data_IF_577648609605
#
_entry.id   IF_577648609605
#
_cell.length_a   1.000
_cell.length_b   1.000
_cell.length_c   1.000
_cell.angle_alpha   90.00
_cell.angle_beta   90.00
_cell.angle_gamma   90.00
#
_symmetry.space_group_name_H-M   'P 1'
#
loop_
_entity.id
_entity.type
_entity.pdbx_description
1 polymer ?
#
# COMPACT_ATOMS: atom_id res chain seq x y z
N UNK A 1 -4.27 4.94 -23.87
CA UNK A 1 -5.11 4.83 -24.04
C UNK A 1 -6.02 6.03 -23.54
N UNK A 2 -6.62 6.97 -24.07
CA UNK A 2 -7.45 8.29 -23.01
C UNK A 2 -9.05 7.48 -22.68
N UNK A 3 -9.30 6.21 -23.38
CA UNK A 3 -10.82 5.76 -22.62
C UNK A 3 -10.46 5.00 -21.35
N UNK A 4 -9.48 4.77 -20.93
CA UNK A 4 -9.37 4.03 -19.42
C UNK A 4 -8.47 5.24 -18.77
N UNK A 5 -8.87 5.79 -17.33
CA UNK A 5 -8.93 6.61 -16.06
C UNK A 5 -7.98 6.11 -15.41
N UNK A 6 -6.80 5.68 -16.21
CA UNK A 6 -5.58 4.37 -15.30
C UNK A 6 -4.53 5.01 -15.31
N UNK A 7 -3.59 5.44 -14.08
CA UNK A 7 -2.53 5.15 -14.04
C UNK A 7 -2.13 3.85 -13.44
N UNK A 8 -1.19 3.22 -14.22
CA UNK A 8 -0.83 2.00 -13.55
C UNK A 8 0.94 1.56 -13.55
N UNK A 9 1.95 1.68 -12.61
CA UNK A 9 3.42 1.04 -12.81
C UNK A 9 3.28 -0.10 -12.23
N UNK A 10 4.53 -0.94 -12.20
CA UNK A 10 4.95 -1.73 -11.15
C UNK A 10 5.93 -1.94 -11.38
N UNK A 11 7.33 -2.67 -10.51
CA UNK A 11 8.62 -2.97 -10.98
C UNK A 11 8.89 -4.48 -10.09
N UNK A 12 9.11 -5.29 -10.51
CA UNK A 12 9.51 -6.55 -9.89
C UNK A 12 11.07 -6.83 -9.66
N UNK A 13 11.50 -7.13 -8.53
CA UNK A 13 13.04 -7.27 -8.28
C UNK A 13 13.30 -8.21 -7.75
N UNK A 14 13.99 -8.59 -8.48
CA UNK A 14 14.15 -10.33 -7.72
C UNK A 14 15.66 -10.19 -6.84
N UNK A 15 15.42 -10.74 -5.61
CA UNK A 15 16.49 -10.82 -4.23
C UNK A 15 17.30 -12.03 -4.53
N UNK A 16 16.45 -13.11 -4.11
CA UNK A 16 17.34 -14.34 -5.24
C UNK A 16 16.51 -15.11 -5.82
N UNK A 17 17.39 -16.20 -5.99
CA UNK A 17 16.14 -17.97 -6.85
C UNK A 17 15.05 -17.80 -6.73
N UNK A 18 14.78 -17.66 -5.45
CA UNK A 18 13.37 -17.78 -4.91
C UNK A 18 12.59 -16.91 -4.43
N UNK A 19 12.89 -15.66 -4.10
CA UNK A 19 11.92 -14.50 -3.48
C UNK A 19 12.46 -13.53 -4.32
N UNK A 20 11.32 -12.59 -4.81
CA UNK A 20 10.53 -11.33 -5.35
C UNK A 20 9.97 -10.76 -4.50
N UNK A 21 10.40 -9.19 -4.46
CA UNK A 21 9.74 -8.06 -4.33
C UNK A 21 8.84 -7.26 -5.70
N UNK A 22 7.76 -7.47 -5.03
CA UNK A 22 6.56 -5.86 -6.23
C UNK A 22 6.45 -4.90 -5.49
N UNK A 23 7.21 -3.93 -6.34
CA UNK A 23 6.59 -3.12 -6.17
C UNK A 23 5.47 -1.67 -6.45
N UNK A 24 4.57 -1.32 -6.21
CA UNK A 24 3.56 -1.13 -6.93
C UNK A 24 4.29 0.79 -6.78
N UNK A 25 4.36 1.66 -8.11
CA UNK A 25 4.27 2.65 -8.12
C UNK A 25 3.16 3.81 -7.44
N UNK A 26 3.31 4.81 -6.74
CA UNK A 26 2.29 5.76 -6.36
C UNK A 26 2.14 6.46 -7.52
N UNK A 27 1.36 7.57 -7.24
CA UNK A 27 0.62 9.03 -8.37
C UNK A 27 1.62 9.33 -8.87
N UNK A 28 1.19 9.87 -10.07
CA UNK A 28 2.51 10.65 -10.88
C UNK A 28 1.53 12.48 -10.95
N UNK A 29 2.61 13.00 -11.49
CA UNK A 29 2.10 14.14 -11.53
C UNK A 29 0.68 15.16 -12.58
N UNK A 30 0.19 13.32 -13.01
CA UNK A 30 -0.62 13.77 -14.32
C UNK A 30 -1.89 13.93 -13.78
N UNK A 31 -2.81 14.71 -14.63
CA UNK A 31 -4.43 14.60 -14.78
C UNK A 31 -4.77 13.39 -14.34
N UNK A 32 -4.58 12.32 -15.06
CA UNK A 32 -4.89 11.08 -14.92
C UNK A 32 -4.57 10.10 -14.01
N UNK A 33 -3.62 10.35 -12.65
CA UNK A 33 -3.03 9.52 -11.74
C UNK A 33 -3.84 10.76 -10.34
N UNK A 34 -4.16 11.86 -10.62
CA UNK A 34 -4.89 13.57 -10.04
C UNK A 34 -6.26 12.43 -9.58
N UNK A 35 -7.10 12.05 -10.77
CA UNK A 35 -8.33 11.58 -10.93
C UNK A 35 -8.66 10.53 -10.37
N UNK A 36 -8.09 9.29 -10.62
CA UNK A 36 -7.50 7.99 -10.43
C UNK A 36 -6.99 8.13 -8.61
N UNK A 37 -7.05 9.20 -8.21
CA UNK A 37 -6.60 9.03 -6.91
C UNK A 37 -8.12 9.63 -6.29
N UNK A 38 -8.41 10.63 -6.72
CA UNK A 38 -9.98 11.25 -6.35
C UNK A 38 -10.76 10.22 -6.37
N UNK A 39 -10.82 9.26 -7.44
CA UNK A 39 -12.01 7.95 -7.53
C UNK A 39 -11.36 7.11 -6.55
N UNK A 40 -10.35 6.67 -5.71
CA UNK A 40 -10.16 5.62 -4.75
C UNK A 40 -10.72 5.89 -3.70
N UNK A 41 -11.54 7.80 -3.36
CA UNK A 41 -11.91 7.62 -1.81
C UNK A 41 -13.53 7.85 -2.23
N UNK A 42 -14.18 7.30 -3.15
CA UNK A 42 -15.21 7.14 -3.82
C UNK A 42 -15.94 6.00 -4.17
N UNK A 43 -14.75 5.26 -4.50
CA UNK A 43 -15.27 4.00 -5.15
C UNK A 43 -14.93 2.80 -5.26
N UNK A 44 -15.67 1.65 -4.82
CA UNK A 44 -15.19 0.58 -3.85
C UNK A 44 -13.92 -0.11 -4.71
N UNK A 45 -13.63 0.23 -6.05
CA UNK A 45 -12.66 -0.22 -6.69
C UNK A 45 -12.06 0.74 -8.07
N UNK A 46 -11.20 0.92 -8.00
CA UNK A 46 -10.53 1.69 -9.21
C UNK A 46 -9.58 0.69 -10.39
N UNK A 47 -9.69 1.06 -11.63
CA UNK A 47 -8.94 0.42 -13.01
C UNK A 47 -7.74 -0.11 -12.01
N UNK A 48 -6.96 0.29 -11.65
CA UNK A 48 -5.21 0.38 -11.23
C UNK A 48 -4.90 -0.99 -10.24
N UNK A 49 -6.23 -0.86 -9.26
CA UNK A 49 -6.44 -1.77 -8.23
C UNK A 49 -6.67 -3.13 -9.09
N UNK A 50 -6.99 -3.46 -9.79
CA UNK A 50 -7.09 -4.48 -10.96
C UNK A 50 -6.32 -4.90 -11.75
N UNK A 51 -5.43 -4.30 -11.88
CA UNK A 51 -4.23 -3.99 -12.74
C UNK A 51 -2.89 -4.45 -12.05
N UNK A 52 -3.49 -4.25 -10.90
CA UNK A 52 -2.31 -4.53 -9.63
C UNK A 52 -2.68 -5.81 -9.46
N UNK A 53 -3.79 -6.48 -9.24
CA UNK A 53 -3.83 -7.66 -9.26
C UNK A 53 -3.56 -9.02 -10.10
N UNK A 54 -3.64 -8.07 -11.40
CA UNK A 54 -3.36 -9.13 -12.75
C UNK A 54 -2.01 -8.94 -12.65
N UNK A 55 -1.51 -8.27 -12.44
CA UNK A 55 0.03 -8.17 -12.11
C UNK A 55 0.82 -9.16 -11.11
N UNK A 56 0.29 -9.05 -9.80
CA UNK A 56 0.98 -10.05 -8.91
C UNK A 56 0.77 -11.59 -9.38
N UNK A 57 -0.91 -11.97 -10.13
CA UNK A 57 -0.69 -13.03 -10.46
C UNK A 57 -0.28 -13.69 -11.23
N UNK A 58 0.03 -12.64 -12.30
CA UNK A 58 1.10 -13.29 -13.51
C UNK A 58 2.72 -13.32 -12.78
N UNK A 59 3.11 -12.59 -11.55
CA UNK A 59 4.03 -13.10 -10.91
C UNK A 59 3.84 -14.04 -10.19
N UNK A 60 3.01 -14.38 -9.45
CA UNK A 60 2.81 -16.04 -8.51
C UNK A 60 3.10 -17.01 -10.03
N UNK A 61 2.29 -16.69 -10.86
CA UNK A 61 2.94 -17.63 -11.81
C UNK A 61 3.80 -18.09 -12.23
N UNK A 62 4.86 -17.62 -12.19
CA UNK A 62 6.51 -17.87 -12.27
C UNK A 62 7.21 -19.00 -11.26
N UNK A 63 5.88 -19.13 -9.93
CA UNK A 63 6.26 -20.10 -8.65
C UNK A 63 7.26 -19.69 -7.95
N UNK A 64 7.73 -18.12 -7.78
CA UNK A 64 8.65 -17.87 -6.44
C UNK A 64 8.18 -18.19 -4.95
N UNK A 65 9.13 -18.89 -4.30
CA UNK A 65 8.82 -19.21 -3.11
C UNK A 65 7.76 -17.77 -1.94
N UNK A 66 8.67 -17.00 -1.91
CA UNK A 66 8.82 -15.85 -0.93
C UNK A 66 8.64 -14.63 -1.94
N UNK A 67 7.11 -14.33 -1.97
CA UNK A 67 6.92 -13.03 -2.76
C UNK A 67 6.62 -11.77 -1.40
N UNK A 68 7.20 -10.68 -1.69
CA UNK A 68 6.65 -9.46 -1.44
C UNK A 68 6.53 -8.58 -1.83
N UNK A 69 5.62 -7.75 -1.26
CA UNK A 69 4.78 -6.76 -2.04
C UNK A 69 4.64 -5.59 -1.22
N UNK A 70 5.25 -4.18 -1.93
CA UNK A 70 4.29 -2.95 -1.25
C UNK A 70 4.24 -1.57 -2.38
N UNK A 71 4.16 -0.57 -1.29
CA UNK A 71 4.40 0.07 -2.64
C UNK A 71 4.35 1.76 -1.22
N UNK A 72 4.17 3.14 -1.79
CA UNK A 72 4.13 3.97 -1.32
C UNK A 72 2.55 4.83 -2.07
N UNK A 73 2.22 5.56 -1.30
CA UNK A 73 1.04 6.18 -1.29
C UNK A 73 -0.48 5.19 -2.05
N UNK A 74 -0.85 5.69 -3.39
CA UNK A 74 -1.47 4.66 -3.76
C UNK A 74 -0.75 3.46 -4.36
N UNK A 75 0.95 3.24 -3.68
CA UNK A 75 1.12 2.14 -4.09
C UNK A 75 0.83 1.35 -3.13
N UNK A 76 1.09 1.67 -1.69
CA UNK A 76 0.61 0.87 -1.18
C UNK A 76 -0.84 0.35 -0.86
N UNK A 77 -1.57 1.00 -1.36
CA UNK A 77 -3.59 0.57 -1.57
C UNK A 77 -2.78 -0.28 -2.39
N UNK A 78 -2.61 0.10 -3.35
CA UNK A 78 -2.47 -0.76 -4.43
C UNK A 78 -1.59 -2.53 -3.91
N UNK A 79 -0.88 -2.59 -3.03
CA UNK A 79 -0.37 -3.94 -2.57
C UNK A 79 -0.95 -4.65 -1.99
N UNK A 80 -2.00 -3.51 -1.21
CA UNK A 80 -2.93 -4.37 0.11
C UNK A 80 -3.80 -5.04 -0.50
N UNK A 81 -4.18 -4.22 -1.66
CA UNK A 81 -5.54 -4.91 -2.38
C UNK A 81 -4.78 -6.19 -2.99
N UNK A 82 -4.12 -6.18 -4.37
CA UNK A 82 -3.43 -6.83 -4.92
C UNK A 82 -3.27 -8.66 -4.26
N UNK A 83 -2.99 -8.58 -2.93
CA UNK A 83 -2.53 -9.45 -2.27
C UNK A 83 -4.36 -10.70 -1.91
N UNK A 84 -4.83 -9.45 -1.28
CA UNK A 84 -6.56 -9.52 -1.32
C UNK A 84 -7.17 -10.58 -2.39
N UNK A 85 -6.66 -9.91 -3.40
CA UNK A 85 -7.14 -10.61 -4.31
C UNK A 85 -6.14 -12.17 -5.05
N UNK A 86 -5.95 -12.51 -4.27
CA UNK A 86 -5.08 -13.94 -4.35
C UNK A 86 -5.76 -14.57 -3.78
N UNK A 87 -5.75 -15.97 -4.44
CA UNK A 87 -5.94 -17.34 -3.67
C UNK A 87 -5.41 -17.87 -2.37
N UNK A 88 -6.14 -18.23 -1.99
CA UNK A 88 -5.48 -18.57 -0.51
C UNK A 88 -4.00 -19.55 -1.06
N UNK A 89 -3.63 -20.47 -2.19
CA UNK A 89 -3.01 -21.36 -2.17
C UNK A 89 -1.70 -20.12 -2.99
N UNK A 90 -2.19 -19.03 -3.75
CA UNK A 90 -0.63 -17.93 -4.14
C UNK A 90 -0.98 -17.30 -2.50
N UNK A 91 -1.67 -17.07 -1.46
CA UNK A 91 -1.91 -16.05 -0.70
C UNK A 91 -0.52 -16.75 0.37
N UNK A 92 -0.03 -17.74 0.08
CA UNK A 92 0.72 -18.86 1.11
C UNK A 92 2.01 -18.52 0.95
N UNK A 93 2.17 -17.89 -0.16
CA UNK A 93 3.52 -17.55 -0.76
C UNK A 93 3.98 -15.75 -0.48
N UNK A 94 2.98 -15.02 -0.08
CA UNK A 94 3.07 -13.82 0.21
C UNK A 94 3.77 -13.86 1.48
N UNK A 95 5.04 -13.12 1.71
CA UNK A 95 5.95 -12.96 2.89
C UNK A 95 5.23 -11.95 3.59
N UNK A 96 5.00 -10.77 3.28
CA UNK A 96 4.93 -9.33 3.31
C UNK A 96 4.01 -8.38 2.66
N UNK A 97 3.53 -7.93 3.15
CA UNK A 97 2.61 -6.23 2.53
C UNK A 97 3.31 -5.14 3.31
N UNK A 98 3.43 -4.21 2.67
CA UNK A 98 3.81 -3.37 2.81
C UNK A 98 3.30 -1.87 2.03
N UNK A 99 2.60 -1.36 3.05
CA UNK A 99 2.12 -0.33 2.85
C UNK A 99 2.39 1.25 3.73
N UNK A 100 2.90 1.94 2.53
CA UNK A 100 3.43 2.93 3.62
C UNK A 100 3.06 4.16 2.83
N UNK A 101 2.33 4.88 3.84
CA UNK A 101 1.40 5.96 3.84
C UNK A 101 0.06 5.64 2.85
N UNK A 102 -0.31 4.52 2.62
CA UNK A 102 -1.12 4.23 1.22
C UNK A 102 -2.82 5.08 1.96
N UNK A 103 -3.63 5.42 1.01
CA UNK A 103 -4.88 5.52 1.54
C UNK A 103 -5.62 4.20 2.20
N UNK A 104 -6.34 4.08 3.07
CA UNK A 104 -7.32 2.77 3.53
C UNK A 104 -8.60 2.55 2.34
N UNK A 105 -9.84 1.83 2.87
CA UNK A 105 -10.20 1.34 1.63
C UNK A 105 -11.58 1.81 1.84
N UNK A 106 -12.96 1.99 0.52
CA UNK A 106 -14.42 2.16 0.74
C UNK A 106 -15.04 1.18 1.35
N UNK A 107 -14.26 -0.20 1.32
CA UNK A 107 -15.10 -1.15 1.62
C UNK A 107 -14.13 -2.37 2.25
N UNK A 108 -15.00 -3.21 3.47
CA UNK A 108 -14.25 -3.71 4.59
C UNK A 108 -13.07 -4.96 3.70
N UNK A 109 -12.48 -4.86 3.16
CA UNK A 109 -11.97 -5.63 2.68
C UNK A 109 -10.60 -6.46 3.54
N UNK A 110 -10.75 -5.84 4.85
CA UNK A 110 -10.29 -6.84 5.75
C UNK A 110 -11.47 -7.24 6.71
N UNK A 111 -12.52 -7.58 6.84
CA UNK A 111 -13.33 -8.56 7.14
C UNK A 111 -13.65 -9.70 6.13
N UNK A 112 -13.21 -9.83 4.64
CA UNK A 112 -13.28 -11.05 4.08
C UNK A 112 -12.87 -12.04 4.32
N UNK A 113 -12.86 -13.15 4.59
CA UNK A 113 -12.55 -14.34 5.31
C UNK A 113 -11.26 -14.79 4.87
N UNK A 114 -11.07 -14.96 3.28
CA UNK A 114 -9.88 -15.13 2.20
C UNK A 114 -8.53 -14.15 2.66
N UNK A 115 -8.65 -13.43 3.34
CA UNK A 115 -7.90 -11.44 3.64
C UNK A 115 -7.10 -12.11 5.07
N UNK A 116 -8.05 -12.94 5.87
CA UNK A 116 -7.48 -13.06 7.35
C UNK A 116 -6.50 -13.21 7.23
N UNK A 117 -5.62 -14.62 6.61
CA UNK A 117 -4.64 -15.39 6.84
C UNK A 117 -3.40 -14.42 6.13
N UNK A 118 -3.62 -13.06 5.69
CA UNK A 118 -2.09 -12.45 5.31
C UNK A 118 -2.56 -11.00 6.32
N UNK A 119 -3.76 -10.72 6.62
CA UNK A 119 -3.76 -9.88 7.65
C UNK A 119 -2.66 -9.39 8.41
N UNK A 120 -2.17 -10.46 9.38
CA UNK A 120 -0.85 -10.49 9.98
C UNK A 120 0.32 -10.36 9.71
N UNK A 121 0.45 -10.18 7.80
CA UNK A 121 1.41 -10.06 7.34
C UNK A 121 1.36 -8.69 6.62
N UNK A 122 0.72 -7.87 6.92
CA UNK A 122 0.24 -6.54 6.38
C UNK A 122 1.18 -5.76 7.69
N UNK A 123 2.00 -4.72 6.74
CA UNK A 123 2.30 -3.57 7.47
C UNK A 123 2.51 -2.49 6.80
N UNK A 124 1.70 -1.62 7.86
CA UNK A 124 1.68 -0.40 7.31
C UNK A 124 1.64 0.75 8.19
N UNK A 125 3.16 1.85 7.27
CA UNK A 125 3.48 2.46 8.38
C UNK A 125 2.97 3.85 7.32
N UNK A 126 2.65 4.58 8.60
CA UNK A 126 2.45 6.57 8.39
C UNK A 126 3.45 7.39 9.23
N UNK A 127 3.54 8.62 8.42
CA UNK A 127 4.41 9.55 9.78
C UNK A 127 3.20 10.08 10.59
N UNK A 128 3.99 10.98 11.44
CA UNK A 128 2.77 11.09 12.87
C UNK A 128 2.27 12.51 12.36
N UNK A 129 2.20 12.98 11.19
CA UNK A 129 1.10 13.43 10.96
C UNK A 129 0.77 13.34 9.61
N UNK A 130 0.10 12.14 9.19
CA UNK A 130 -0.16 11.40 8.45
C UNK A 130 -1.68 12.00 8.10
N UNK A 131 -1.46 12.24 6.16
CA UNK A 131 -3.20 13.11 6.32
C UNK A 131 -3.41 11.75 4.83
N UNK A 132 -2.82 11.43 4.00
CA UNK A 132 -3.05 10.24 3.24
C UNK A 132 -3.16 9.20 3.83
N UNK A 133 -2.46 8.29 4.56
CA UNK A 133 -2.30 7.43 5.39
C UNK A 133 -3.51 7.37 6.34
N UNK A 134 -3.82 8.17 6.29
CA UNK A 134 -5.45 8.42 7.68
C UNK A 134 -6.56 8.60 6.95
N UNK A 135 -6.80 8.57 5.41
CA UNK A 135 -7.89 8.70 4.45
C UNK A 135 -8.66 7.56 4.09
N UNK A 136 -9.71 7.69 4.39
CA UNK A 136 -10.83 6.23 4.66
C UNK A 136 -10.72 5.26 5.59
N UNK A 137 -11.12 3.84 6.11
CA UNK A 137 -11.00 3.02 6.60
C UNK A 137 -9.65 2.15 6.66
N UNK A 138 -8.73 2.06 7.81
CA UNK A 138 -7.74 1.31 8.33
C UNK A 138 -7.82 0.50 9.39
N UNK A 139 -8.69 -1.09 9.42
CA UNK A 139 -8.84 -1.67 10.46
C UNK A 139 -7.45 -2.90 10.24
N UNK A 140 -6.23 -2.36 9.57
CA UNK A 140 -5.12 -2.84 9.85
C UNK A 140 -4.22 -2.25 11.38
N UNK A 141 -3.44 -2.73 12.19
CA UNK A 141 -2.67 -1.97 12.95
C UNK A 141 -1.34 -1.01 12.01
N UNK A 142 -1.43 0.08 12.29
CA UNK A 142 -0.37 1.06 11.63
C UNK A 142 0.82 1.17 12.54
N UNK A 143 1.96 1.38 12.36
CA UNK A 143 3.19 1.95 12.77
C UNK A 143 3.59 3.40 12.65
N UNK A 144 3.69 3.99 13.68
CA UNK A 144 3.88 5.32 13.10
C UNK A 144 5.25 5.95 12.98
N UNK A 145 5.91 6.33 11.96
CA UNK A 145 7.48 6.62 11.55
C UNK A 145 7.49 8.09 11.44
N UNK A 146 8.69 8.58 12.52
CA UNK A 146 9.01 9.58 12.13
C UNK A 146 9.38 10.19 11.12
N UNK A 147 9.33 11.62 10.56
CA UNK A 147 9.66 12.16 9.61
C UNK A 147 10.12 13.94 9.82
N UNK A 148 11.21 14.10 9.32
CA UNK A 148 12.02 15.19 9.50
C UNK A 148 11.16 16.54 8.65
N UNK A 149 9.93 16.04 7.94
CA UNK A 149 9.10 17.38 7.41
C UNK A 149 7.85 17.78 8.33
N UNK A 150 7.07 18.65 7.88
CA UNK A 150 5.93 19.09 8.62
C UNK A 150 4.48 18.84 7.70
N UNK A 151 3.52 18.93 8.25
CA UNK A 151 2.22 18.40 7.79
C UNK A 151 2.07 17.72 6.82
N UNK A 152 1.59 17.58 5.61
CA UNK A 152 1.36 16.88 3.95
C UNK A 152 2.88 16.54 3.49
N UNK A 153 3.55 17.40 3.85
CA UNK A 153 5.28 17.29 2.97
C UNK A 153 6.11 15.94 3.84
N UNK A 154 5.25 15.63 5.20
CA UNK A 154 5.67 14.51 5.43
C UNK A 154 5.10 12.92 4.80
N UNK A 155 4.56 13.24 3.93
CA UNK A 155 4.09 11.93 2.73
C UNK A 155 5.11 11.68 2.05
N UNK A 156 6.23 12.41 1.70
CA UNK A 156 7.54 12.06 1.17
C UNK A 156 8.34 11.32 1.91
N UNK A 157 8.33 9.90 1.58
CA UNK A 157 8.64 8.74 1.91
C UNK A 157 11.02 9.41 2.36
N UNK A 158 11.15 9.78 1.62
CA UNK A 158 12.42 10.20 1.72
C UNK A 158 12.95 11.33 3.29
N UNK A 159 11.50 12.08 3.82
CA UNK A 159 11.70 12.70 4.85
C UNK A 159 11.65 11.48 5.99
N UNK A 160 11.91 10.47 5.87
CA UNK A 160 11.32 9.23 7.06
C UNK A 160 12.50 8.69 7.61
N UNK A 161 13.06 8.88 9.04
CA UNK A 161 13.91 8.37 9.04
C UNK A 161 14.65 7.03 9.76
N UNK A 162 15.62 6.68 9.39
CA UNK A 162 16.19 5.40 10.11
C UNK A 162 16.98 5.43 10.38
N UNK A 163 17.06 4.40 11.78
CA UNK A 163 18.23 4.05 12.75
C UNK A 163 18.28 2.78 12.37
N UNK A 164 19.39 2.58 11.74
CA UNK A 164 20.67 1.18 11.71
C UNK A 164 19.70 0.33 10.13
N UNK A 165 18.85 -0.44 10.28
CA UNK A 165 18.18 -1.26 9.46
C UNK A 165 16.63 -1.03 9.26
N UNK A 166 15.87 0.00 10.45
CA UNK A 166 14.54 -0.30 10.88
C UNK A 166 14.35 1.78 11.03
N UNK A 167 13.18 1.80 10.83
CA UNK A 167 12.45 3.02 10.83
C UNK A 167 12.67 3.17 12.23
N UNK A 168 12.49 4.67 12.32
CA UNK A 168 12.34 5.52 13.54
C UNK A 168 10.86 5.72 14.06
N UNK A 169 10.56 4.84 14.81
CA UNK A 169 9.13 4.40 15.27
C UNK A 169 8.64 5.92 16.70
N UNK A 170 7.49 6.30 16.47
CA UNK A 170 6.63 6.99 17.42
C UNK A 170 5.53 6.17 17.75
N UNK A 171 5.27 6.11 19.02
CA UNK A 171 4.20 5.55 19.78
C UNK A 171 2.91 5.83 19.70
N UNK A 172 2.32 7.42 18.44
CA UNK A 172 1.38 8.31 18.10
C UNK A 172 1.34 8.59 17.33
N UNK A 173 0.49 8.92 16.27
CA UNK A 173 0.82 10.20 15.36
C UNK A 173 -0.04 11.46 15.95
N UNK A 174 0.30 12.49 15.52
CA UNK A 174 -0.38 14.11 15.49
C UNK A 174 -1.47 14.25 15.78
N UNK A 175 -2.17 15.51 16.64
CA UNK A 175 -3.08 15.65 17.01
C UNK A 175 -4.10 15.56 15.99
N UNK A 176 -2.94 16.34 14.29
CA UNK A 176 -3.76 16.53 13.26
C UNK A 176 -4.34 15.24 12.65
N UNK A 177 -3.78 14.23 12.81
CA UNK A 177 -3.63 12.72 12.09
C UNK A 177 -5.43 12.50 12.77
N UNK A 178 -5.19 12.26 14.31
CA UNK A 178 -6.45 12.26 15.40
C UNK A 178 -7.76 12.88 14.67
N UNK A 179 -8.00 14.33 14.63
CA UNK A 179 -8.77 14.78 14.04
C UNK A 179 -9.57 14.17 12.69
N UNK A 180 -8.68 14.17 11.74
CA UNK A 180 -9.08 13.14 10.57
C UNK A 180 -9.40 11.65 11.19
N UNK A 181 -9.61 11.10 12.11
CA UNK A 181 -10.02 9.79 12.18
C UNK A 181 -11.35 9.74 12.80
N UNK A 182 -12.16 10.76 13.23
CA UNK A 182 -13.44 11.22 13.41
C UNK A 182 -14.31 11.89 12.37
#
# INVERSE_FOLDING_TARGET
SDTLQQQFSATAFLLDANTIYVAFRGTDDTLTGWREDFNLSFLPKVPSQESAAAYLRSIMALGFQNVYVGGHSKGGNLAVYAAAQMTPENAAHICGVYNNDGPGFVTDLFDAPEFQPLQKRVHTFVPQASVVGMLLEHDEAYQVVYSTQKGIMQHDPYSWCVIRNDWYYLDDTTTLSKIMDL
#
